data_IF_713814963258
#
_entry.id   IF_713814963258
#
_cell.length_a   1.000
_cell.length_b   1.000
_cell.length_c   1.000
_cell.angle_alpha   90.00
_cell.angle_beta   90.00
_cell.angle_gamma   90.00
#
_symmetry.space_group_name_H-M   'P 1'
#
loop_
_entity.id
_entity.type
_entity.pdbx_description
1 polymer ?
#
# COMPACT_ATOMS: atom_id res chain seq x y z
N UNK A 1 -30.06 -29.88 19.85
CA UNK A 1 -30.22 -29.30 18.23
C UNK A 1 -29.30 -27.91 18.41
N UNK A 2 -28.40 -28.10 17.43
CA UNK A 2 -27.47 -26.94 17.41
C UNK A 2 -27.64 -26.77 16.00
N UNK A 3 -28.12 -25.40 16.08
CA UNK A 3 -28.25 -24.52 14.46
C UNK A 3 -27.20 -23.87 13.87
N UNK A 4 -25.97 -24.77 13.00
CA UNK A 4 -25.03 -23.99 12.91
C UNK A 4 -25.08 -23.41 11.74
N UNK A 5 -24.81 -21.67 11.13
CA UNK A 5 -24.68 -21.00 10.08
C UNK A 5 -23.85 -21.52 8.82
N UNK A 6 -25.22 -21.44 7.80
CA UNK A 6 -24.51 -21.86 6.42
C UNK A 6 -24.36 -20.53 6.06
N UNK A 7 -22.84 -20.18 5.43
CA UNK A 7 -22.55 -19.02 4.66
C UNK A 7 -22.67 -19.64 3.31
N UNK A 8 -23.66 -19.54 2.30
CA UNK A 8 -23.31 -19.86 0.98
C UNK A 8 -23.34 -18.15 0.13
N UNK A 9 -22.20 -17.95 -0.68
CA UNK A 9 -21.91 -16.86 -1.80
C UNK A 9 -21.44 -18.13 -2.96
N UNK A 10 -21.89 -18.01 -3.92
CA UNK A 10 -22.38 -18.56 -5.27
C UNK A 10 -21.81 -17.30 -6.46
N UNK A 11 -20.64 -18.01 -6.93
CA UNK A 11 -20.24 -17.09 -8.35
C UNK A 11 -20.58 -16.02 -8.95
N UNK A 12 -19.32 -15.45 -9.10
CA UNK A 12 -19.30 -14.14 -10.17
C UNK A 12 -20.15 -14.24 -11.42
N UNK A 13 -21.11 -13.28 -12.04
CA UNK A 13 -20.60 -11.98 -12.72
C UNK A 13 -21.57 -11.15 -13.39
N UNK A 14 -22.02 -10.06 -13.72
CA UNK A 14 -22.75 -9.57 -14.82
C UNK A 14 -22.31 -8.13 -15.10
N UNK A 15 -21.63 -7.90 -15.98
CA UNK A 15 -21.52 -7.02 -17.22
C UNK A 15 -21.79 -5.40 -16.43
N UNK A 16 -20.84 -4.34 -17.75
CA UNK A 16 -20.23 -3.90 -18.12
C UNK A 16 -19.97 -2.41 -18.62
N UNK A 17 -18.47 -1.93 -18.11
CA UNK A 17 -18.73 -0.64 -18.45
C UNK A 17 -17.16 -0.50 -18.36
N UNK A 18 -16.35 -0.43 -18.55
CA UNK A 18 -14.52 0.13 -17.97
C UNK A 18 -14.32 1.17 -17.03
N UNK A 19 -13.48 0.10 -16.25
CA UNK A 19 -12.50 0.85 -15.78
C UNK A 19 -11.66 0.65 -14.98
N UNK A 20 -10.40 0.30 -15.62
CA UNK A 20 -9.36 -0.94 -14.69
C UNK A 20 -9.30 -0.47 -13.15
N UNK A 21 -9.92 -2.05 -12.34
CA UNK A 21 -9.57 -1.60 -10.89
C UNK A 21 -8.01 -1.63 -10.87
N UNK A 22 -7.74 -0.78 -10.53
CA UNK A 22 -6.59 -0.50 -10.39
C UNK A 22 -6.93 -1.17 -8.49
N UNK A 23 -6.08 -2.89 -8.47
CA UNK A 23 -6.29 -2.95 -7.28
C UNK A 23 -5.20 -1.83 -6.21
N UNK A 24 -5.99 -0.86 -5.24
CA UNK A 24 -5.84 -0.25 -4.54
C UNK A 24 -4.68 -1.41 -3.26
N UNK A 25 -3.62 -1.51 -3.32
CA UNK A 25 -2.90 -2.05 -2.78
C UNK A 25 -1.72 -1.55 -1.81
N UNK A 26 -2.16 -1.52 -0.40
CA UNK A 26 -1.27 -1.06 0.84
C UNK A 26 -0.09 -1.37 0.51
N UNK A 27 1.41 -0.51 0.78
CA UNK A 27 2.39 -1.18 0.62
C UNK A 27 2.78 -1.85 2.86
N UNK A 28 2.92 -2.92 3.04
CA UNK A 28 2.96 -2.91 4.44
C UNK A 28 4.53 -4.02 3.89
N UNK A 29 5.29 -3.80 5.62
CA UNK A 29 5.99 -4.37 5.48
C UNK A 29 6.03 -5.86 5.66
N UNK A 30 5.28 -6.52 6.20
CA UNK A 30 4.83 -7.79 5.92
C UNK A 30 4.76 -8.78 4.24
N UNK A 31 4.98 -7.73 3.68
CA UNK A 31 4.91 -8.05 1.93
C UNK A 31 6.31 -8.37 2.02
N UNK A 32 6.88 -9.97 1.50
CA UNK A 32 7.77 -10.48 1.24
C UNK A 32 8.21 -10.10 -0.17
N UNK A 33 7.74 -9.54 -0.74
CA UNK A 33 8.46 -8.75 -2.20
C UNK A 33 8.65 -7.58 -2.27
N UNK A 34 8.90 -6.54 -1.23
CA UNK A 34 9.28 -5.30 -1.26
C UNK A 34 10.90 -5.29 -1.34
N UNK A 35 11.74 -4.58 -2.25
CA UNK A 35 12.65 -4.38 -2.69
C UNK A 35 13.57 -3.39 -1.62
N UNK A 36 14.36 -3.78 -0.51
CA UNK A 36 15.22 -3.02 1.05
C UNK A 36 16.28 -2.91 0.52
N UNK A 37 16.77 -1.31 0.86
CA UNK A 37 18.12 -0.26 0.32
C UNK A 37 18.80 -1.24 1.01
N UNK A 38 20.37 -0.57 0.77
CA UNK A 38 21.50 -1.40 1.59
C UNK A 38 21.70 -1.08 2.46
N UNK A 39 21.14 0.16 3.21
CA UNK A 39 21.17 0.40 4.23
C UNK A 39 20.30 -0.07 5.43
N UNK A 40 19.12 -0.67 4.47
CA UNK A 40 18.06 -1.71 5.70
C UNK A 40 17.10 -0.58 5.21
N UNK A 41 16.86 0.71 4.50
CA UNK A 41 15.39 1.51 4.50
C UNK A 41 14.67 1.04 2.96
N UNK A 42 13.40 1.43 3.26
CA UNK A 42 12.57 0.91 2.08
C UNK A 42 11.92 2.48 1.30
N UNK A 43 12.18 2.71 0.31
CA UNK A 43 11.85 3.65 -0.40
C UNK A 43 9.94 3.31 -1.10
N UNK A 44 9.50 3.86 -0.96
CA UNK A 44 7.74 3.99 -1.79
C UNK A 44 7.81 4.82 -2.39
N UNK A 45 7.37 4.40 -3.82
CA UNK A 45 7.06 5.21 -4.51
C UNK A 45 5.48 5.74 -4.94
N UNK A 46 5.16 6.85 -5.13
CA UNK A 46 3.61 6.99 -5.41
C UNK A 46 3.84 7.79 -6.93
N UNK A 47 2.81 7.15 -7.94
CA UNK A 47 3.27 7.46 -9.16
C UNK A 47 1.66 6.90 -9.98
N UNK A 48 1.27 7.25 -11.40
CA UNK A 48 0.79 6.88 -12.19
C UNK A 48 1.72 5.38 -13.14
N UNK A 49 2.84 5.42 -12.89
CA UNK A 49 3.89 4.61 -13.70
C UNK A 49 4.63 3.76 -12.40
N UNK A 50 4.88 2.78 -12.86
CA UNK A 50 5.93 1.93 -11.71
C UNK A 50 7.69 2.70 -12.03
N UNK A 51 8.08 3.28 -11.08
CA UNK A 51 9.58 3.85 -11.01
C UNK A 51 10.30 2.46 -11.44
N UNK A 52 11.18 2.38 -12.46
CA UNK A 52 12.32 1.09 -12.47
C UNK A 52 13.28 0.71 -11.51
N UNK A 53 12.91 -0.17 -10.89
CA UNK A 53 13.47 -1.31 -9.77
C UNK A 53 12.76 -1.25 -8.79
N UNK A 54 11.50 -0.11 -8.51
CA UNK A 54 10.96 0.35 -7.73
C UNK A 54 9.54 -0.75 -7.92
N UNK A 55 9.30 -1.59 -8.55
CA UNK A 55 8.19 -2.28 -9.75
C UNK A 55 7.27 -2.77 -8.16
N UNK A 56 7.93 -3.09 -7.68
CA UNK A 56 7.27 -3.83 -5.93
C UNK A 56 6.94 -2.93 -4.81
N UNK A 57 7.44 -1.68 -4.91
CA UNK A 57 7.18 -0.61 -4.10
C UNK A 57 6.93 0.56 -4.73
N UNK A 58 5.93 0.68 -5.63
CA UNK A 58 5.21 1.56 -6.06
C UNK A 58 3.85 1.01 -5.87
N UNK A 59 3.04 2.69 -5.44
CA UNK A 59 1.57 2.98 -5.85
C UNK A 59 0.87 3.40 -6.36
N UNK A 60 0.36 2.66 -7.02
CA UNK A 60 -0.73 3.65 -8.37
C UNK A 60 -1.00 4.63 -8.12
N UNK A 61 -1.08 5.96 -8.16
CA UNK A 61 -1.86 7.00 -8.35
C UNK A 61 -2.33 7.34 -9.45
N UNK A 62 -3.73 8.00 -9.75
CA UNK A 62 -4.53 8.52 -10.77
C UNK A 62 -3.88 10.34 -10.89
N UNK A 63 -3.72 10.25 -12.38
CA UNK A 63 -3.38 11.45 -12.61
C UNK A 63 -4.42 12.73 -12.80
N UNK A 64 -4.23 13.68 -11.86
CA UNK A 64 -5.41 15.13 -12.05
C UNK A 64 -6.21 14.19 -10.87
N UNK A 65 -5.90 13.38 -9.94
CA UNK A 65 -6.87 13.43 -8.71
C UNK A 65 -5.96 13.70 -7.76
N UNK A 66 -6.33 13.85 -6.33
CA UNK A 66 -5.46 14.34 -5.09
C UNK A 66 -5.52 13.03 -4.37
N UNK A 67 -4.62 13.07 -3.60
CA UNK A 67 -4.59 11.80 -2.66
C UNK A 67 -3.53 12.37 -1.52
N UNK A 68 -4.01 11.44 -0.35
CA UNK A 68 -3.34 11.49 1.06
C UNK A 68 -2.56 10.29 1.01
N UNK A 69 -1.64 10.16 2.34
CA UNK A 69 -1.09 8.95 3.07
C UNK A 69 -1.50 8.63 4.44
N UNK A 70 -1.46 7.39 4.17
CA UNK A 70 -1.89 7.25 5.90
C UNK A 70 -0.75 6.37 6.52
N UNK A 71 0.12 6.91 7.19
CA UNK A 71 1.52 5.76 7.96
C UNK A 71 0.76 4.78 9.02
N UNK A 72 1.08 3.95 8.90
CA UNK A 72 0.47 3.58 10.52
C UNK A 72 1.75 2.34 10.81
N UNK A 73 1.75 2.66 12.01
CA UNK A 73 2.64 2.26 13.09
C UNK A 73 2.38 0.96 14.05
N UNK A 74 2.86 -0.25 14.20
CA UNK A 74 2.12 -1.05 14.48
C UNK A 74 3.24 -1.58 15.73
N UNK A 75 2.74 -1.15 17.20
CA UNK A 75 3.48 -1.39 18.29
C UNK A 75 4.84 -0.71 18.35
N UNK A 76 4.55 0.34 18.20
CA UNK A 76 5.76 1.50 17.88
C UNK A 76 6.74 1.31 19.21
N UNK A 77 8.06 1.56 18.97
CA UNK A 77 9.01 1.53 20.09
C UNK A 77 8.76 2.91 20.55
N UNK A 78 9.71 3.55 22.19
CA UNK A 78 9.42 4.08 22.65
C UNK A 78 10.06 5.52 22.03
N UNK A 79 11.12 5.06 21.06
CA UNK A 79 11.75 5.60 19.99
C UNK A 79 10.86 6.72 19.63
N UNK A 80 9.97 6.34 19.05
CA UNK A 80 8.75 7.08 18.46
C UNK A 80 8.33 7.88 19.05
N UNK A 81 7.52 7.53 20.11
CA UNK A 81 6.97 8.37 21.41
C UNK A 81 7.60 9.55 21.80
N UNK A 82 9.01 9.32 22.08
CA UNK A 82 10.26 10.18 21.96
C UNK A 82 10.42 11.22 21.04
N UNK A 83 9.89 10.85 19.80
CA UNK A 83 9.86 11.98 18.64
C UNK A 83 11.41 11.83 18.16
N UNK A 84 12.40 10.98 18.53
CA UNK A 84 13.87 11.15 18.08
C UNK A 84 14.21 10.84 16.34
N UNK A 85 12.81 10.16 16.27
CA UNK A 85 12.55 9.54 14.53
C UNK A 85 11.41 10.42 14.09
N UNK A 86 11.64 10.65 12.95
CA UNK A 86 10.21 11.29 12.29
C UNK A 86 10.33 10.88 10.77
N UNK A 87 8.75 10.31 10.31
CA UNK A 87 8.72 10.36 8.97
C UNK A 87 8.95 11.52 7.94
N UNK A 88 9.95 11.11 6.98
CA UNK A 88 10.53 12.29 6.61
C UNK A 88 9.31 12.44 5.15
N UNK A 89 9.04 13.90 4.92
CA UNK A 89 8.33 14.34 3.67
C UNK A 89 8.50 13.69 2.35
N UNK A 90 7.61 13.50 1.63
CA UNK A 90 7.23 13.40 -0.11
C UNK A 90 8.13 14.24 -0.71
N UNK A 91 9.31 13.48 -1.21
CA UNK A 91 9.94 13.95 -2.39
C UNK A 91 9.88 13.58 -4.07
N UNK A 92 9.45 14.56 -4.80
CA UNK A 92 8.77 15.03 -5.93
C UNK A 92 10.62 13.66 -7.03
N UNK A 93 9.99 12.90 -7.36
CA UNK A 93 10.99 12.19 -8.24
C UNK A 93 10.93 12.53 -9.56
N UNK A 94 12.09 13.30 -9.87
CA UNK A 94 12.41 13.86 -11.33
C UNK A 94 12.32 13.06 -12.09
#
# INVERSE_FOLDING_TARGET
MSRRPRFKRESASWNSHTTLRMAFRPRSSRRADLVVNVDGSIDICVGPKAVVGFEHNWIPSVPGRTWFCYFRLYAPTQVHFDKAWTLPDFELVK
#
